data_IF_943736254723
#
_entry.id   IF_943736254723
#
_cell.length_a   1.000
_cell.length_b   1.000
_cell.length_c   1.000
_cell.angle_alpha   90.00
_cell.angle_beta   90.00
_cell.angle_gamma   90.00
#
_symmetry.space_group_name_H-M   'P 1'
#
loop_
_entity.id
_entity.type
_entity.pdbx_description
1 polymer ?
#
# COMPACT_ATOMS: atom_id res chain seq x y z
N UNK A 1 -3.43 12.06 -25.42
CA UNK A 1 -3.47 10.74 -24.41
C UNK A 1 -3.57 11.41 -23.17
N UNK A 2 -4.44 11.15 -22.01
CA UNK A 2 -4.58 11.43 -20.81
C UNK A 2 -3.36 10.38 -19.93
N UNK A 3 -2.33 10.91 -19.59
CA UNK A 3 -1.47 10.38 -18.86
C UNK A 3 -1.60 9.62 -17.50
N UNK A 4 -1.51 8.52 -17.49
CA UNK A 4 -1.81 7.78 -15.87
C UNK A 4 -0.54 7.71 -15.06
N UNK A 5 -0.71 7.74 -13.69
CA UNK A 5 0.64 7.27 -12.75
C UNK A 5 -0.32 6.19 -12.03
N UNK A 6 0.83 5.55 -11.38
CA UNK A 6 0.36 4.63 -10.05
C UNK A 6 0.78 5.33 -8.89
N UNK A 7 -0.25 5.52 -7.98
CA UNK A 7 0.01 6.06 -6.86
C UNK A 7 -0.53 4.94 -5.54
N UNK A 8 0.36 4.77 -4.80
CA UNK A 8 0.09 4.20 -3.10
C UNK A 8 -0.41 5.66 -2.06
N UNK A 9 -1.86 4.86 -1.55
CA UNK A 9 -2.60 5.46 -0.59
C UNK A 9 -2.01 5.70 0.40
N UNK A 10 -1.51 6.54 1.32
CA UNK A 10 -1.54 6.38 2.89
C UNK A 10 -2.78 6.42 3.47
N UNK A 11 -3.82 7.31 2.85
CA UNK A 11 -4.93 7.68 3.42
C UNK A 11 -6.25 7.03 3.02
N UNK A 12 -7.55 6.60 3.47
CA UNK A 12 -8.22 6.18 2.74
C UNK A 12 -9.10 7.65 2.58
N UNK A 13 -9.82 7.92 0.83
CA UNK A 13 -10.05 8.69 0.50
C UNK A 13 -11.02 8.76 -1.22
N UNK A 14 -11.73 9.99 -1.26
CA UNK A 14 -12.07 9.85 -2.69
C UNK A 14 -11.04 10.77 -4.16
N UNK A 15 -10.91 9.66 -4.61
CA UNK A 15 -9.90 10.30 -5.93
C UNK A 15 -11.00 10.10 -6.97
N UNK A 16 -10.84 11.22 -7.68
CA UNK A 16 -12.19 11.47 -9.01
C UNK A 16 -13.43 10.89 -8.99
N UNK A 17 -14.12 10.79 -8.11
CA UNK A 17 -14.93 10.26 -7.47
C UNK A 17 -15.26 8.75 -7.06
N UNK A 18 -14.29 8.10 -7.20
CA UNK A 18 -14.25 6.77 -6.64
C UNK A 18 -13.46 7.03 -5.35
N UNK A 19 -13.78 5.93 -4.38
CA UNK A 19 -13.75 5.69 -2.95
C UNK A 19 -11.78 4.42 -2.84
N UNK A 20 -11.00 5.48 -2.67
CA UNK A 20 -9.69 4.41 -2.44
C UNK A 20 -9.04 4.17 -1.03
N UNK A 21 -8.92 2.80 -0.71
CA UNK A 21 -7.91 2.23 0.66
C UNK A 21 -7.01 2.67 0.47
N UNK A 22 -6.62 3.20 1.87
CA UNK A 22 -5.20 3.15 2.20
C UNK A 22 -4.28 1.76 2.55
N UNK A 23 -3.33 1.73 1.38
CA UNK A 23 -2.35 0.58 1.77
C UNK A 23 -2.29 0.00 0.17
N UNK A 24 -2.89 0.16 -0.33
CA UNK A 24 -3.52 -0.18 -1.91
C UNK A 24 -2.71 1.05 -2.89
N UNK A 25 -1.95 0.40 -4.31
CA UNK A 25 -1.71 1.25 -5.39
C UNK A 25 -3.07 1.60 -6.35
N UNK A 26 -3.26 2.61 -6.86
CA UNK A 26 -3.94 3.05 -8.07
C UNK A 26 -3.39 3.37 -8.71
N UNK A 27 -4.30 3.03 -10.34
CA UNK A 27 -3.66 4.21 -11.09
C UNK A 27 -5.05 4.90 -11.48
N UNK A 28 -4.08 6.16 -11.59
CA UNK A 28 -5.16 7.50 -11.64
C UNK A 28 -4.61 8.45 -12.57
N UNK A 29 -5.24 9.47 -12.74
CA UNK A 29 -4.74 10.37 -14.03
C UNK A 29 -3.69 11.47 -13.32
N UNK A 30 -2.85 11.65 -14.11
CA UNK A 30 -1.56 12.49 -13.52
C UNK A 30 -1.99 13.88 -12.68
N UNK A 31 -2.85 14.64 -13.45
CA UNK A 31 -3.23 15.75 -12.57
C UNK A 31 -3.24 15.69 -10.64
N UNK A 32 -4.34 14.27 -10.93
CA UNK A 32 -5.34 13.85 -9.11
C UNK A 32 -3.90 13.28 -9.08
N UNK A 33 -3.19 12.52 -9.63
CA UNK A 33 -2.08 11.96 -8.72
C UNK A 33 -0.65 13.02 -8.13
N UNK A 34 -0.89 13.73 -8.76
CA UNK A 34 0.21 15.12 -8.42
C UNK A 34 -0.43 15.77 -7.52
N UNK A 35 -1.87 15.94 -7.20
CA UNK A 35 -2.80 16.86 -6.05
C UNK A 35 -2.48 15.65 -4.67
N UNK A 36 -2.83 14.83 -4.94
CA UNK A 36 -2.95 13.77 -3.72
C UNK A 36 -1.47 13.67 -3.04
N UNK A 37 -0.34 13.55 -3.51
CA UNK A 37 0.90 13.30 -3.47
C UNK A 37 1.15 14.51 -2.69
N UNK A 38 0.97 15.91 -3.28
CA UNK A 38 1.39 17.19 -3.24
C UNK A 38 0.70 17.40 -1.54
N UNK A 39 -0.95 17.05 -1.02
CA UNK A 39 -1.41 17.24 -0.03
C UNK A 39 -0.73 15.50 1.06
N UNK A 40 0.16 14.88 0.92
CA UNK A 40 0.67 14.19 1.31
C UNK A 40 -0.01 13.17 1.51
N UNK A 41 -1.04 12.76 0.98
CA UNK A 41 -1.96 11.66 0.98
C UNK A 41 -1.70 10.50 0.79
N UNK A 42 -0.82 10.74 -0.50
CA UNK A 42 -0.97 9.47 -1.52
C UNK A 42 1.06 9.66 -1.83
N UNK A 43 2.03 8.48 -2.09
CA UNK A 43 3.30 8.62 -2.38
C UNK A 43 3.34 7.61 -3.94
N UNK A 44 4.60 8.25 -4.66
CA UNK A 44 4.69 7.60 -5.49
C UNK A 44 5.22 5.82 -5.26
N UNK A 45 4.86 4.53 -5.79
CA UNK A 45 5.02 3.68 -5.38
C UNK A 45 6.83 3.14 -6.05
N UNK A 46 6.95 3.62 -7.06
CA UNK A 46 7.83 3.42 -8.04
C UNK A 46 9.50 4.05 -7.54
N UNK A 47 10.40 3.26 -7.47
CA UNK A 47 11.75 4.17 -7.36
C UNK A 47 12.40 4.20 -8.82
N UNK A 48 13.48 4.83 -9.00
CA UNK A 48 14.06 5.15 -10.11
C UNK A 48 14.45 3.28 -10.83
N UNK A 49 15.05 2.51 -9.50
CA UNK A 49 15.46 1.01 -10.14
C UNK A 49 14.26 0.15 -10.81
N UNK A 50 13.26 0.16 -9.81
CA UNK A 50 11.63 -0.80 -10.16
C UNK A 50 11.13 0.12 -11.19
N UNK A 51 11.08 1.25 -11.79
CA UNK A 51 10.64 1.67 -12.93
C UNK A 51 11.46 2.28 -14.33
N UNK A 52 12.93 1.69 -13.90
CA UNK A 52 13.97 1.17 -15.24
C UNK A 52 13.27 -0.38 -15.38
N UNK A 53 12.97 -1.07 -14.35
CA UNK A 53 12.85 -2.53 -15.21
C UNK A 53 11.20 -2.28 -15.67
N UNK A 54 10.64 -1.94 -15.02
CA UNK A 54 9.19 -1.46 -15.99
C UNK A 54 9.13 -1.17 -17.28
N UNK A 55 9.90 -0.33 -17.72
CA UNK A 55 10.47 0.50 -19.14
C UNK A 55 10.71 -0.45 -19.76
N UNK A 56 11.90 -1.45 -19.21
CA UNK A 56 12.56 -2.40 -19.60
C UNK A 56 11.41 -3.61 -20.45
N UNK A 57 10.61 -3.87 -19.69
CA UNK A 57 9.56 -4.86 -19.63
C UNK A 57 8.66 -4.64 -21.25
N UNK A 58 7.97 -2.92 -20.95
CA UNK A 58 7.44 -1.95 -21.95
C UNK A 58 7.86 -1.97 -23.35
N UNK A 59 9.22 -2.00 -23.63
CA UNK A 59 10.58 -2.02 -24.84
C UNK A 59 10.60 -3.16 -25.02
N UNK A 60 10.81 -4.26 -24.39
CA UNK A 60 11.00 -6.01 -24.31
C UNK A 60 9.42 -6.30 -25.13
N UNK A 61 8.40 -5.67 -24.97
CA UNK A 61 6.84 -6.14 -25.42
C UNK A 61 6.62 -5.43 -26.76
N UNK A 62 7.44 -4.13 -26.51
CA UNK A 62 7.07 -3.11 -28.19
C UNK A 62 8.21 -3.90 -29.00
N UNK A 63 9.28 -4.51 -28.39
CA UNK A 63 10.10 -5.10 -29.69
C UNK A 63 9.52 -6.20 -30.30
N UNK A 64 9.25 -6.97 -29.39
CA UNK A 64 8.40 -8.34 -29.72
C UNK A 64 7.04 -8.02 -30.95
N UNK A 65 6.28 -6.96 -30.38
CA UNK A 65 5.23 -6.39 -31.30
C UNK A 65 5.73 -6.14 -32.79
N UNK A 66 7.27 -5.68 -32.84
CA UNK A 66 7.38 -5.18 -33.88
C UNK A 66 8.39 -6.52 -35.14
N UNK A 67 8.98 -7.34 -33.86
CA UNK A 67 9.32 -8.26 -34.95
C UNK A 67 8.91 -9.43 -35.47
N UNK A 68 7.66 -10.03 -34.69
CA UNK A 68 6.20 -10.65 -34.78
C UNK A 68 5.16 -9.80 -35.87
N UNK A 69 5.27 -8.63 -36.12
CA UNK A 69 4.81 -7.92 -37.44
C UNK A 69 5.67 -7.95 -38.30
N UNK A 70 6.85 -7.86 -38.64
CA UNK A 70 8.34 -7.88 -39.46
C UNK A 70 8.06 -9.86 -39.99
N UNK A 71 7.58 -10.63 -39.18
CA UNK A 71 7.51 -12.37 -39.79
C UNK A 71 6.43 -12.09 -40.25
N UNK A 72 5.00 -11.86 -40.21
CA UNK A 72 3.76 -11.87 -40.15
C UNK A 72 3.81 -11.23 -42.19
N UNK A 73 4.33 -10.15 -42.03
CA UNK A 73 4.37 -8.93 -43.21
C UNK A 73 5.34 -9.49 -44.29
N UNK A 74 6.06 -10.75 -44.23
CA UNK A 74 7.03 -11.39 -45.02
C UNK A 74 6.51 -12.11 -45.94
N UNK A 75 6.45 -11.84 -47.44
CA UNK A 75 5.75 -12.14 -48.31
C UNK A 75 6.41 -13.61 -48.80
N UNK A 76 7.69 -13.97 -48.65
CA UNK A 76 9.01 -14.94 -48.70
C UNK A 76 8.46 -15.94 -48.39
N UNK A 77 7.68 -15.95 -46.78
CA UNK A 77 7.70 -17.53 -45.80
C UNK A 77 6.11 -17.82 -46.05
N UNK A 78 6.11 -18.77 -46.12
CA UNK A 78 5.06 -19.90 -46.34
C UNK A 78 3.99 -19.57 -44.61
N UNK A 79 3.24 -20.33 -44.53
CA UNK A 79 1.99 -19.90 -43.56
C UNK A 79 2.83 -21.22 -42.22
N UNK A 80 3.44 -21.66 -42.58
CA UNK A 80 3.86 -22.94 -41.68
C UNK A 80 5.09 -22.67 -41.13
N UNK A 81 6.09 -21.52 -42.26
CA UNK A 81 7.56 -20.79 -41.67
C UNK A 81 7.47 -19.69 -41.10
N UNK A 82 6.34 -19.12 -41.13
CA UNK A 82 5.66 -18.25 -40.07
C UNK A 82 5.34 -18.45 -38.63
N UNK A 83 4.48 -19.24 -38.66
CA UNK A 83 4.18 -20.33 -37.29
C UNK A 83 6.15 -20.59 -36.84
N UNK A 84 6.37 -20.97 -36.83
CA UNK A 84 7.77 -21.48 -36.23
C UNK A 84 8.53 -20.87 -36.17
N UNK A 85 8.78 -19.44 -36.88
CA UNK A 85 9.21 -18.46 -36.50
C UNK A 85 9.07 -17.28 -35.61
N UNK A 86 7.78 -17.47 -35.59
CA UNK A 86 6.96 -16.64 -34.38
C UNK A 86 6.93 -17.45 -32.91
N UNK A 87 6.91 -19.25 -32.82
CA UNK A 87 7.09 -19.45 -31.83
C UNK A 87 8.60 -19.43 -31.56
N UNK A 88 9.59 -19.72 -32.22
CA UNK A 88 11.18 -18.98 -31.76
C UNK A 88 11.15 -18.14 -30.64
N UNK A 89 10.70 -17.24 -31.54
CA UNK A 89 10.26 -15.64 -31.15
C UNK A 89 9.88 -15.54 -29.84
N UNK A 90 8.92 -16.48 -30.12
CA UNK A 90 7.93 -16.34 -28.42
C UNK A 90 8.59 -16.87 -27.33
N UNK A 91 9.35 -18.40 -27.84
CA UNK A 91 10.22 -18.76 -26.83
C UNK A 91 11.52 -17.93 -26.37
N UNK A 92 12.03 -17.12 -27.09
CA UNK A 92 13.24 -15.88 -26.73
C UNK A 92 12.54 -15.09 -25.98
N UNK A 93 11.54 -14.67 -26.35
CA UNK A 93 11.40 -13.37 -25.04
C UNK A 93 10.80 -14.01 -24.30
N UNK A 94 10.39 -15.06 -23.96
CA UNK A 94 9.57 -16.06 -22.97
C UNK A 94 10.84 -16.33 -21.76
N UNK A 95 12.07 -16.21 -22.14
CA UNK A 95 13.33 -16.44 -21.73
C UNK A 95 13.66 -15.11 -20.65
N UNK A 96 13.55 -14.14 -21.89
CA UNK A 96 14.16 -12.52 -21.53
C UNK A 96 13.15 -11.87 -20.11
N UNK A 97 11.72 -12.62 -20.99
CA UNK A 97 10.59 -11.78 -19.84
C UNK A 97 10.57 -12.64 -18.46
N UNK A 98 11.08 -13.77 -18.03
CA UNK A 98 11.28 -14.40 -17.18
C UNK A 98 12.52 -13.99 -16.34
N UNK A 99 13.68 -13.56 -16.95
CA UNK A 99 14.76 -13.35 -16.16
C UNK A 99 14.63 -11.80 -15.89
N UNK A 100 13.48 -11.12 -16.39
CA UNK A 100 13.58 -9.73 -16.02
C UNK A 100 12.56 -9.58 -14.82
N UNK A 101 11.37 -10.67 -14.27
CA UNK A 101 10.45 -10.86 -13.82
C UNK A 101 10.94 -11.24 -12.71
N UNK A 102 12.39 -12.40 -12.65
CA UNK A 102 12.74 -13.11 -11.00
C UNK A 102 14.05 -11.84 -10.84
N UNK A 103 14.19 -10.90 -11.46
CA UNK A 103 15.27 -9.78 -10.85
C UNK A 103 14.23 -8.44 -10.36
N UNK A 104 13.29 -8.56 -10.91
CA UNK A 104 11.92 -7.38 -10.64
C UNK A 104 11.92 -8.04 -8.91
N UNK A 105 11.50 -8.86 -8.69
CA UNK A 105 10.77 -9.97 -7.47
C UNK A 105 11.74 -9.98 -6.77
N UNK A 106 13.05 -10.24 -6.89
CA UNK A 106 14.19 -10.40 -6.03
C UNK A 106 14.75 -9.01 -5.21
N UNK A 107 14.75 -7.61 -6.56
CA UNK A 107 14.91 -6.73 -5.97
C UNK A 107 13.57 -6.02 -4.88
N UNK A 108 12.47 -6.76 -5.29
CA UNK A 108 11.74 -6.25 -4.47
C UNK A 108 11.47 -7.04 -2.77
N UNK A 109 11.95 -7.90 -3.34
CA UNK A 109 11.82 -8.70 -1.62
C UNK A 109 13.13 -8.21 -0.92
N UNK A 110 14.25 -8.20 -1.53
CA UNK A 110 15.60 -7.89 -1.20
C UNK A 110 15.22 -6.28 0.20
N UNK A 111 14.36 -5.45 -1.13
CA UNK A 111 14.14 -4.50 -0.46
C UNK A 111 13.03 -4.37 0.59
N UNK A 112 12.08 -5.10 0.21
CA UNK A 112 11.11 -5.50 1.52
C UNK A 112 12.03 -5.68 2.92
N UNK A 113 12.78 -6.87 2.53
CA UNK A 113 13.15 -7.26 3.87
C UNK A 113 14.75 -6.37 4.41
N UNK A 114 15.17 -5.52 3.97
CA UNK A 114 15.88 -3.89 4.52
C UNK A 114 15.09 -3.08 4.91
N UNK A 115 13.09 -2.85 4.46
CA UNK A 115 12.48 -1.87 5.06
C UNK A 115 12.22 -2.21 6.47
N UNK A 116 12.02 -3.99 6.52
CA UNK A 116 11.00 -4.15 7.82
C UNK A 116 12.46 -4.01 9.03
N UNK A 117 13.85 -4.69 8.18
CA UNK A 117 15.18 -4.58 9.28
C UNK A 117 15.31 -3.12 9.65
N UNK A 118 14.98 -1.58 8.82
CA UNK A 118 14.89 -0.43 9.13
C UNK A 118 13.86 -0.30 9.91
N UNK A 119 12.50 -0.89 10.12
CA UNK A 119 11.71 -0.75 10.90
C UNK A 119 11.70 -1.20 12.36
N UNK A 120 11.85 -1.93 12.40
CA UNK A 120 12.56 -2.80 13.74
C UNK A 120 13.82 -2.22 14.60
N UNK A 121 14.51 -1.33 13.86
CA UNK A 121 15.46 -0.72 14.52
C UNK A 121 15.10 0.96 14.40
N UNK A 122 14.17 1.39 13.80
CA UNK A 122 13.91 2.44 13.83
C UNK A 122 13.19 3.48 15.37
N UNK A 123 12.50 2.81 16.03
CA UNK A 123 11.79 2.44 17.42
C UNK A 123 13.11 2.60 18.65
N UNK A 124 14.36 2.02 18.36
CA UNK A 124 15.66 1.59 19.11
C UNK A 124 16.50 3.02 19.06
N UNK A 125 16.37 3.71 17.84
CA UNK A 125 16.86 4.85 17.63
C UNK A 125 16.61 6.62 17.97
N UNK A 126 15.20 6.20 18.20
CA UNK A 126 14.55 7.61 18.85
C UNK A 126 15.04 7.99 19.99
N UNK A 127 15.81 9.01 20.46
CA UNK A 127 15.57 9.38 21.56
C UNK A 127 14.44 9.93 22.27
N UNK A 128 14.25 9.70 23.28
CA UNK A 128 13.25 10.54 23.74
C UNK A 128 13.48 11.89 24.36
N UNK A 129 12.42 12.38 24.36
CA UNK A 129 11.86 14.16 24.15
C UNK A 129 11.85 14.64 25.55
N UNK A 130 10.90 13.96 26.29
CA UNK A 130 10.71 13.67 27.51
C UNK A 130 10.59 12.89 28.50
N UNK A 131 11.10 13.50 30.02
CA UNK A 131 11.07 12.22 31.19
C UNK A 131 10.18 11.02 31.19
N UNK A 132 10.24 10.37 31.71
CA UNK A 132 9.83 9.18 31.50
C UNK A 132 8.50 9.13 32.25
N UNK A 133 8.77 9.69 33.41
CA UNK A 133 7.76 9.62 34.46
C UNK A 133 7.16 10.68 34.61
N UNK A 134 7.47 12.06 33.71
CA UNK A 134 6.31 12.98 33.21
C UNK A 134 5.56 12.50 32.40
N UNK A 135 5.60 11.80 31.35
CA UNK A 135 4.72 10.96 30.15
C UNK A 135 3.49 9.97 31.23
N UNK A 136 4.67 9.28 32.05
CA UNK A 136 3.60 8.14 32.71
C UNK A 136 2.40 9.02 33.61
N UNK A 137 2.91 9.96 34.23
CA UNK A 137 1.78 10.66 35.26
C UNK A 137 0.75 11.26 34.15
N UNK A 138 0.81 11.87 32.91
CA UNK A 138 -0.20 12.72 32.25
C UNK A 138 -0.94 11.82 31.27
N UNK A 139 -0.15 10.56 31.01
CA UNK A 139 -1.14 9.43 30.41
C UNK A 139 -1.99 8.58 31.68
N UNK A 140 -1.56 8.67 32.64
CA UNK A 140 -2.28 8.09 33.97
C UNK A 140 -3.26 9.12 33.99
N UNK A 141 -3.36 10.21 34.09
CA UNK A 141 -4.25 11.55 34.39
C UNK A 141 -5.48 11.30 33.35
N UNK A 142 -4.65 11.30 31.72
CA UNK A 142 -6.01 10.82 31.07
C UNK A 142 -6.56 9.72 31.00
N UNK A 143 -5.59 8.31 31.57
CA UNK A 143 -6.58 7.01 31.58
C UNK A 143 -7.42 7.45 32.60
N UNK A 144 -7.44 8.37 33.79
CA UNK A 144 -8.28 8.11 34.65
C UNK A 144 -9.16 8.77 34.78
N UNK A 145 -9.01 10.32 33.65
CA UNK A 145 -10.43 10.75 33.12
C UNK A 145 -11.14 10.10 32.14
N UNK A 146 -10.77 9.10 31.68
CA UNK A 146 -11.57 8.07 30.74
C UNK A 146 -12.33 7.06 31.68
N UNK A 147 -11.55 6.64 32.72
CA UNK A 147 -12.50 5.95 32.98
C UNK A 147 -13.64 6.27 34.15
N UNK A 148 -13.05 7.54 34.57
CA UNK A 148 -13.97 8.16 35.61
C UNK A 148 -15.55 9.19 34.28
N UNK A 149 -15.29 9.51 32.99
CA UNK A 149 -16.04 9.63 32.15
C UNK A 149 -17.34 9.14 31.89
N UNK A 150 -18.13 9.87 32.13
CA UNK A 150 -19.86 9.31 32.21
C UNK A 150 -20.38 8.60 30.95
N UNK A 151 -20.01 9.17 29.48
CA UNK A 151 -20.32 9.16 28.49
C UNK A 151 -19.67 8.36 27.56
N UNK A 152 -20.14 7.68 26.48
CA UNK A 152 -19.06 7.28 25.30
C UNK A 152 -18.89 8.59 24.63
N UNK A 153 -19.82 9.65 24.57
CA UNK A 153 -19.94 10.75 23.67
C UNK A 153 -18.57 11.48 24.70
N UNK A 154 -18.35 11.82 25.88
CA UNK A 154 -17.67 12.69 26.71
C UNK A 154 -16.33 12.00 26.26
N UNK A 155 -16.29 10.71 27.08
CA UNK A 155 -15.07 10.27 26.89
C UNK A 155 -14.37 9.89 25.16
N UNK A 156 -14.79 9.82 24.51
CA UNK A 156 -14.64 9.94 23.06
C UNK A 156 -13.78 11.50 22.70
N UNK A 157 -14.66 12.17 22.85
CA UNK A 157 -14.70 13.51 22.49
C UNK A 157 -13.12 14.15 23.52
N UNK A 158 -13.20 13.85 24.21
CA UNK A 158 -11.95 14.43 25.10
C UNK A 158 -10.81 13.68 24.86
N UNK A 159 -10.79 12.13 24.28
CA UNK A 159 -9.66 11.98 24.33
C UNK A 159 -9.66 12.17 22.71
N UNK A 160 -10.03 12.57 21.40
CA UNK A 160 -10.03 13.25 20.40
C UNK A 160 -9.20 14.83 20.11
N UNK A 161 -9.53 15.72 21.37
CA UNK A 161 -9.30 16.70 21.68
C UNK A 161 -7.75 16.47 21.97
N UNK A 162 -7.45 15.49 23.02
CA UNK A 162 -6.30 15.72 23.33
C UNK A 162 -5.46 14.83 22.58
N UNK A 163 -5.81 14.29 21.40
CA UNK A 163 -4.49 13.67 20.52
C UNK A 163 -4.59 14.69 19.33
N UNK A 164 -5.09 15.47 19.35
CA UNK A 164 -4.85 16.52 18.66
C UNK A 164 -3.67 17.49 18.82
N UNK A 165 -3.51 17.16 19.95
CA UNK A 165 -2.61 18.13 20.43
C UNK A 165 -1.08 17.18 21.06
N UNK A 166 -1.29 15.89 20.85
CA UNK A 166 -0.73 14.80 21.88
C UNK A 166 0.95 14.72 21.09
N UNK A 167 1.75 14.55 22.53
CA UNK A 167 3.15 14.36 21.48
C UNK A 167 3.11 12.56 21.59
N UNK A 168 4.49 11.74 20.63
CA UNK A 168 4.21 10.90 20.42
C UNK A 168 4.53 9.97 21.24
N UNK A 169 5.46 10.51 22.92
CA UNK A 169 5.79 9.61 23.69
C UNK A 169 4.59 9.30 24.41
N UNK A 170 4.09 10.94 25.01
CA UNK A 170 2.62 10.20 25.48
C UNK A 170 1.50 9.70 24.64
N UNK A 171 1.26 9.77 23.30
CA UNK A 171 0.51 8.93 22.29
C UNK A 171 0.85 7.47 22.45
N UNK A 172 2.41 6.87 22.69
CA UNK A 172 2.73 5.14 23.25
C UNK A 172 2.58 5.06 24.09
N UNK A 173 2.12 5.93 25.36
CA UNK A 173 2.61 5.68 27.05
C UNK A 173 0.58 5.16 27.05
N UNK A 174 -0.20 5.91 25.90
CA UNK A 174 -1.57 5.87 26.00
C UNK A 174 -1.61 4.76 25.48
N UNK A 175 -1.47 4.23 24.10
CA UNK A 175 -1.52 3.42 22.99
C UNK A 175 -1.31 2.07 24.15
N UNK A 176 0.15 1.40 25.14
CA UNK A 176 -0.09 0.86 26.30
C UNK A 176 -1.10 0.14 27.01
N UNK A 177 -1.95 1.82 27.43
CA UNK A 177 -2.60 1.42 28.22
C UNK A 177 -4.22 1.55 27.52
N UNK A 178 -4.28 0.80 26.59
CA UNK A 178 -5.23 1.18 25.31
C UNK A 178 -6.52 0.12 26.06
N UNK A 179 -6.07 -1.53 26.28
CA UNK A 179 -6.84 -2.32 26.67
C UNK A 179 -7.51 -1.80 27.89
N UNK A 180 -7.19 -1.62 28.77
CA UNK A 180 -8.28 -0.38 29.81
C UNK A 180 -8.90 0.66 29.53
N UNK A 181 -8.49 1.61 28.64
CA UNK A 181 -9.35 2.26 28.08
C UNK A 181 -10.22 1.87 26.94
N UNK A 182 -10.33 0.76 26.42
CA UNK A 182 -11.10 0.09 25.52
C UNK A 182 -12.22 -0.45 27.07
N UNK A 183 -11.87 -1.53 28.02
CA UNK A 183 -12.46 -1.98 28.35
C UNK A 183 -13.55 -0.84 29.14
N UNK A 184 -13.01 0.43 29.60
CA UNK A 184 -13.79 1.65 30.23
C UNK A 184 -14.70 2.01 29.53
N UNK A 185 -14.43 2.41 28.31
CA UNK A 185 -15.39 3.05 27.25
C UNK A 185 -16.45 1.73 26.71
N UNK A 186 -16.18 0.70 26.64
CA UNK A 186 -16.88 -0.38 26.28
C UNK A 186 -17.91 -0.70 27.39
N UNK A 187 -17.87 -0.19 28.61
CA UNK A 187 -18.72 -0.34 29.65
C UNK A 187 -19.61 1.09 29.64
N UNK A 188 -19.38 2.05 29.36
CA UNK A 188 -20.25 3.03 28.87
C UNK A 188 -21.19 2.69 27.68
N UNK A 189 -20.71 1.71 26.97
CA UNK A 189 -21.95 1.75 25.65
C UNK A 189 -23.22 1.49 26.33
N UNK A 190 -24.35 1.67 25.03
CA UNK A 190 -25.59 1.31 25.76
C UNK A 190 -25.55 0.01 25.01
N UNK A 191 -26.21 -1.23 25.80
CA UNK A 191 -26.48 -2.26 25.49
C UNK A 191 -27.16 -2.50 24.16
N UNK A 192 -27.57 -1.53 23.47
CA UNK A 192 -28.72 -1.64 22.05
C UNK A 192 -27.87 -2.31 21.01
N UNK A 193 -28.53 -3.14 20.06
CA UNK A 193 -27.25 -3.85 19.18
C UNK A 193 -27.20 -2.98 18.37
N UNK A 194 -27.55 -1.36 17.91
CA UNK A 194 -26.93 -0.55 16.98
C UNK A 194 -26.56 0.77 17.31
N UNK A 195 -26.64 0.97 19.18
CA UNK A 195 -25.85 2.21 19.93
C UNK A 195 -24.38 1.11 20.27
N UNK A 196 -23.91 -0.71 20.24
CA UNK A 196 -22.66 -1.23 20.52
C UNK A 196 -22.10 -1.03 19.27
N UNK A 197 -22.50 -1.75 18.22
CA UNK A 197 -21.75 -1.83 16.70
C UNK A 197 -21.70 0.27 16.60
N UNK A 198 -21.91 1.13 17.00
CA UNK A 198 -21.42 2.59 16.60
C UNK A 198 -20.41 2.87 17.61
N UNK A 199 -20.79 2.41 18.75
CA UNK A 199 -19.51 2.61 20.09
C UNK A 199 -18.27 1.90 19.56
N UNK A 200 -18.67 0.24 19.07
CA UNK A 200 -17.25 -0.52 18.64
C UNK A 200 -16.95 0.14 17.27
N UNK A 201 -17.42 0.90 16.58
CA UNK A 201 -16.52 1.71 15.62
C UNK A 201 -16.18 3.02 15.96
N UNK A 202 -16.59 3.80 16.98
CA UNK A 202 -15.67 5.00 17.54
C UNK A 202 -14.23 4.50 18.32
N UNK A 203 -14.52 3.02 19.25
CA UNK A 203 -13.38 2.70 19.56
C UNK A 203 -12.03 2.09 18.81
N UNK A 204 -12.46 1.66 17.75
CA UNK A 204 -11.61 1.21 16.59
C UNK A 204 -11.08 2.60 16.12
N UNK A 205 -11.90 3.67 15.91
CA UNK A 205 -11.38 4.86 15.58
C UNK A 205 -10.35 5.76 16.20
N UNK A 206 -10.45 5.71 17.43
CA UNK A 206 -9.81 6.03 18.44
C UNK A 206 -8.20 5.18 18.97
N UNK A 207 -8.65 3.99 18.80
CA UNK A 207 -7.43 3.62 18.40
C UNK A 207 -6.49 3.35 17.24
N UNK A 208 -6.98 3.56 15.57
CA UNK A 208 -6.29 4.07 14.99
C UNK A 208 -5.58 5.28 15.25
N UNK A 209 -6.63 6.30 15.54
CA UNK A 209 -5.84 7.84 15.71
C UNK A 209 -4.69 7.57 16.63
N UNK A 210 -4.76 7.28 17.80
CA UNK A 210 -4.05 7.39 18.70
C UNK A 210 -2.28 6.13 17.96
N UNK A 211 -2.90 4.81 17.46
CA UNK A 211 -1.34 4.27 16.65
C UNK A 211 -0.96 5.23 15.80
N UNK A 212 -1.52 5.88 14.87
CA UNK A 212 -1.04 7.24 13.95
C UNK A 212 -0.08 8.45 15.10
N UNK A 213 -0.72 8.68 16.14
CA UNK A 213 0.00 9.76 16.89
C UNK A 213 1.55 9.15 17.73
N UNK A 214 1.27 8.00 17.92
CA UNK A 214 2.61 7.38 18.56
C UNK A 214 3.42 6.64 17.71
N UNK A 215 3.49 6.79 16.31
CA UNK A 215 4.13 6.55 15.16
C UNK A 215 5.41 8.20 15.06
N UNK A 216 6.25 7.99 15.19
CA UNK A 216 7.08 9.19 15.12
C UNK A 216 7.65 9.50 12.88
N UNK A 217 7.89 10.68 13.23
CA UNK A 217 8.15 10.98 11.01
C UNK A 217 9.11 9.64 10.39
N UNK A 218 9.81 9.34 11.72
CA UNK A 218 10.99 8.69 10.77
C UNK A 218 9.97 7.37 10.58
N UNK A 219 9.65 6.59 11.56
CA UNK A 219 8.63 5.19 11.88
C UNK A 219 7.76 5.38 11.14
N UNK A 220 6.95 6.52 10.66
CA UNK A 220 6.34 6.27 9.29
C UNK A 220 6.53 6.25 7.92
N UNK A 221 7.62 7.34 8.01
CA UNK A 221 8.39 6.66 6.90
C UNK A 221 9.32 5.47 6.36
N UNK A 222 9.13 4.67 7.07
CA UNK A 222 9.73 3.41 7.06
C UNK A 222 8.54 2.01 7.29
N UNK A 223 7.74 2.65 7.57
CA UNK A 223 5.82 1.44 7.72
C UNK A 223 5.46 1.94 6.19
N UNK A 224 5.58 2.97 5.67
CA UNK A 224 5.16 3.61 4.51
C UNK A 224 5.82 3.31 3.19
N UNK A 225 7.58 2.78 3.46
CA UNK A 225 8.14 1.67 2.09
C UNK A 225 7.84 0.71 2.60
N UNK A 226 7.48 0.17 3.87
CA UNK A 226 7.14 -1.52 3.81
C UNK A 226 5.97 -1.61 3.32
N UNK A 227 4.76 -0.87 3.55
CA UNK A 227 3.60 -0.87 2.98
C UNK A 227 3.44 -0.84 1.55
N UNK A 228 4.23 0.42 0.95
CA UNK A 228 4.74 0.19 -0.79
C UNK A 228 5.04 -1.00 -1.49
N UNK A 229 6.48 -1.12 -0.16
CA UNK A 229 6.79 -2.84 -1.22
C UNK A 229 5.87 -3.84 -1.40
N UNK A 230 5.13 -3.79 0.12
CA UNK A 230 4.43 -5.42 0.05
C UNK A 230 3.13 -5.19 -1.14
N UNK A 231 2.07 -3.83 -1.00
CA UNK A 231 1.81 -3.51 -2.02
C UNK A 231 2.05 -3.80 -3.29
N UNK A 232 3.36 -3.60 -4.12
CA UNK A 232 3.66 -4.09 -5.23
C UNK A 232 4.05 -5.08 -5.77
N UNK A 233 4.21 -6.39 -4.48
CA UNK A 233 4.42 -7.59 -4.57
C UNK A 233 3.04 -7.96 -4.56
N UNK A 234 1.90 -7.92 -4.06
CA UNK A 234 0.58 -8.53 -4.04
C UNK A 234 -0.14 -7.64 -5.47
N UNK A 235 -0.29 -6.38 -5.87
CA UNK A 235 -0.81 -5.89 -6.84
C UNK A 235 0.03 -5.64 -8.28
N UNK A 236 1.00 -5.46 -7.89
CA UNK A 236 2.10 -4.89 -9.44
C UNK A 236 3.49 -5.90 -9.52
N UNK A 237 3.22 -6.59 -8.75
CA UNK A 237 4.80 -7.79 -8.76
C UNK A 237 5.04 -8.68 -9.98
N UNK A 238 3.60 -8.68 -10.90
CA UNK A 238 3.85 -9.26 -12.15
C UNK A 238 4.11 -8.68 -13.36
N UNK A 239 5.30 -8.29 -13.63
CA UNK A 239 5.39 -7.37 -15.56
C UNK A 239 5.17 -8.65 -16.46
N UNK A 240 4.86 -9.82 -16.30
CA UNK A 240 4.81 -10.61 -17.39
C UNK A 240 2.81 -11.09 -17.74
N UNK A 241 1.97 -10.27 -16.50
CA UNK A 241 0.78 -10.12 -17.05
C UNK A 241 0.06 -9.42 -18.72
N UNK A 242 0.65 -8.59 -18.86
CA UNK A 242 0.45 -8.24 -20.66
C UNK A 242 1.08 -9.07 -21.94
N UNK A 243 2.01 -9.79 -21.27
CA UNK A 243 2.90 -10.63 -21.89
C UNK A 243 2.13 -12.02 -21.65
N UNK A 244 1.78 -12.54 -21.22
CA UNK A 244 0.94 -13.61 -20.94
C UNK A 244 -0.45 -13.50 -21.37
N UNK A 245 -1.38 -12.53 -21.24
CA UNK A 245 -2.13 -12.14 -21.72
C UNK A 245 -1.97 -12.74 -23.68
N UNK A 246 -1.14 -11.78 -24.03
CA UNK A 246 -0.85 -11.80 -25.25
C UNK A 246 -0.62 -13.10 -26.01
N UNK A 247 0.17 -14.44 -24.99
CA UNK A 247 0.34 -15.77 -25.68
C UNK A 247 -1.05 -16.25 -25.68
N UNK A 248 -1.88 -15.90 -24.84
CA UNK A 248 -3.34 -16.64 -24.70
C UNK A 248 -4.16 -16.18 -25.63
N UNK A 249 -3.89 -14.68 -26.37
CA UNK A 249 -4.84 -14.36 -27.54
C UNK A 249 -3.95 -14.86 -28.49
N UNK A 250 -2.97 -15.06 -28.56
CA UNK A 250 -2.14 -16.20 -30.13
C UNK A 250 -2.53 -17.79 -29.97
N UNK A 251 -2.35 -17.98 -28.81
CA UNK A 251 -3.13 -19.48 -28.79
C UNK A 251 -4.25 -19.91 -28.71
N UNK A 252 -5.53 -19.29 -28.53
CA UNK A 252 -6.72 -18.62 -29.00
C UNK A 252 -7.68 -19.08 -27.68
N UNK A 253 -7.08 -19.46 -26.69
CA UNK A 253 -7.30 -20.22 -25.31
C UNK A 253 -8.30 -18.67 -24.42
N UNK A 254 -7.65 -17.59 -24.84
CA UNK A 254 -8.80 -16.54 -24.08
C UNK A 254 -10.53 -16.41 -23.96
N UNK A 255 -11.15 -16.82 -25.34
CA UNK A 255 -12.33 -17.58 -24.56
C UNK A 255 -12.75 -18.50 -24.00
N UNK A 256 -12.02 -18.60 -23.24
CA UNK A 256 -12.69 -20.08 -22.02
C UNK A 256 -12.15 -19.76 -20.51
N UNK A 257 -11.97 -18.74 -20.47
CA UNK A 257 -11.44 -18.62 -19.12
C UNK A 257 -11.72 -16.86 -18.62
N UNK A 258 -12.84 -16.49 -18.99
CA UNK A 258 -13.42 -15.00 -18.38
C UNK A 258 -14.97 -15.55 -18.40
N UNK A 259 -15.28 -16.91 -18.63
CA UNK A 259 -17.26 -17.00 -18.56
C UNK A 259 -17.18 -18.70 -17.46
N UNK A 260 -16.09 -18.68 -16.41
CA UNK A 260 -16.08 -19.73 -15.49
C UNK A 260 -15.94 -19.77 -14.81
#
# INVERSE_FOLDING_TARGET
MKQYKDIYMLENGTVDGSYRYAGHIYLVAEHAADEIVNEKKALFPFDTGLMQMRTQADQLYSQFQEEESVIKKNVRLTDVAKKDDIRELTEKFDKDFADLQKRYKETLESRLELAKKEESLVNLKSKPQFDAETIRQEAGIIVTEVIMGTSLSETVSYLEGKLENMDRELARELLSHFPTIKEAIEKSIAKTPSAHIKGVGKVRGLYEKLKAASIGEAEAKVNSKVGIYTAILQQSGDLLWQWRRKKLLQEGTFRRSVLG
#
